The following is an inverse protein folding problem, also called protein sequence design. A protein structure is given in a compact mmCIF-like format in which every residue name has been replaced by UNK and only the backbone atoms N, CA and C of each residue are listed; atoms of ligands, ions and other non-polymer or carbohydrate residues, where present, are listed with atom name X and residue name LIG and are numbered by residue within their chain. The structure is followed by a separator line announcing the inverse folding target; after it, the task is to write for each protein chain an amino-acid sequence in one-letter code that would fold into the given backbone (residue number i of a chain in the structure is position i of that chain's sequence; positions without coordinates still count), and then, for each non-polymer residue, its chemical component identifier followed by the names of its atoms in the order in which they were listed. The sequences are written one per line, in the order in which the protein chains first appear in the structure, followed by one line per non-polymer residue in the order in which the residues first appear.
data_IF_992334134263
#
_entry.id   IF_992334134263
#
_cell.length_a   1.000
_cell.length_b   1.000
_cell.length_c   1.000
_cell.angle_alpha   90.00
_cell.angle_beta   90.00
_cell.angle_gamma   90.00
#
_symmetry.space_group_name_H-M   'P 1'
#
loop_
_entity.id
_entity.type
_entity.pdbx_description
1 polymer ?
#
# COMPACT_ATOMS: atom_id res chain seq x y z
N UNK A 1 12.90 -11.10 -2.58
CA UNK A 1 12.85 -9.38 -3.27
C UNK A 1 12.18 -9.06 -4.74
N UNK A 2 12.77 -10.23 -5.37
CA UNK A 2 12.07 -9.26 -6.71
C UNK A 2 11.01 -9.97 -7.45
N UNK A 3 10.24 -11.02 -6.42
CA UNK A 3 8.97 -11.31 -6.89
C UNK A 3 7.83 -9.92 -6.01
N UNK A 4 8.09 -9.42 -5.36
CA UNK A 4 7.37 -8.14 -4.86
C UNK A 4 7.65 -7.27 -6.36
N UNK A 5 8.52 -6.67 -7.02
CA UNK A 5 8.02 -6.21 -8.11
C UNK A 5 7.02 -6.06 -8.99
N UNK A 6 7.44 -7.49 -9.23
CA UNK A 6 6.42 -7.75 -10.45
C UNK A 6 4.49 -7.69 -10.00
N UNK A 7 4.31 -7.97 -9.14
CA UNK A 7 2.80 -7.73 -8.67
C UNK A 7 2.67 -6.21 -8.59
N UNK A 8 3.54 -5.88 -8.02
CA UNK A 8 3.62 -4.16 -7.90
C UNK A 8 3.59 -2.96 -9.22
N UNK A 9 4.07 -3.28 -10.32
CA UNK A 9 4.05 -2.87 -11.64
C UNK A 9 2.55 -2.75 -12.14
N UNK A 10 2.04 -4.21 -12.06
CA UNK A 10 0.62 -4.23 -12.99
C UNK A 10 -0.70 -3.95 -12.32
N UNK A 11 -0.75 -2.87 -11.10
CA UNK A 11 -1.32 -2.25 -10.50
C UNK A 11 -1.43 -1.07 -10.88
N UNK A 12 -0.28 -0.45 -11.04
CA UNK A 12 -0.23 1.23 -11.69
C UNK A 12 -0.83 0.85 -13.53
N UNK A 13 0.11 -0.09 -14.23
CA UNK A 13 -0.29 -0.33 -15.48
C UNK A 13 -1.48 -0.21 -15.75
N UNK A 14 -2.28 -1.24 -15.10
CA UNK A 14 -3.78 -1.71 -15.19
C UNK A 14 -4.51 -0.18 -14.91
N UNK A 15 -4.27 0.73 -14.00
CA UNK A 15 -5.12 2.05 -13.56
C UNK A 15 -4.54 2.62 -14.80
N UNK A 16 -3.50 2.68 -15.24
CA UNK A 16 -3.71 3.77 -16.45
C UNK A 16 -3.80 3.48 -17.75
N UNK A 17 -3.93 1.87 -18.01
CA UNK A 17 -4.61 1.47 -19.43
C UNK A 17 -5.68 2.10 -19.09
N UNK A 18 -6.79 1.32 -17.47
CA UNK A 18 -8.26 2.28 -17.93
C UNK A 18 -8.03 3.86 -17.94
N UNK A 19 -7.55 4.45 -17.63
CA UNK A 19 -7.44 6.11 -17.79
C UNK A 19 -7.46 6.44 -19.19
N UNK A 20 -6.21 5.24 -20.07
CA UNK A 20 -6.67 5.74 -21.72
C UNK A 20 -7.75 4.88 -22.33
N UNK A 21 -8.36 4.10 -21.56
CA UNK A 21 -9.66 3.62 -22.00
C UNK A 21 -10.67 4.64 -21.98
N UNK A 22 -10.63 5.27 -20.64
CA UNK A 22 -11.49 6.21 -20.36
C UNK A 22 -11.45 7.40 -21.18
N UNK A 23 -10.16 7.86 -21.33
CA UNK A 23 -10.06 9.01 -22.79
C UNK A 23 -10.68 8.83 -23.86
N UNK A 24 -10.59 7.52 -24.29
CA UNK A 24 -11.40 7.10 -25.73
C UNK A 24 -12.99 7.09 -25.52
N UNK A 25 -13.06 6.41 -24.85
CA UNK A 25 -14.86 6.53 -23.98
C UNK A 25 -15.44 7.71 -24.31
N UNK A 26 -14.51 8.73 -23.64
CA UNK A 26 -15.51 10.21 -23.23
C UNK A 26 -14.75 11.06 -24.33
N UNK A 27 -14.05 10.64 -24.94
CA UNK A 27 -12.76 11.70 -26.26
C UNK A 27 -12.23 12.80 -25.91
N UNK A 28 -11.99 12.48 -24.52
CA UNK A 28 -10.83 13.39 -23.75
C UNK A 28 -9.52 13.52 -24.10
N UNK A 29 -9.05 14.28 -25.37
CA UNK A 29 -7.41 14.33 -25.73
C UNK A 29 -6.72 14.97 -24.80
N UNK A 30 -5.85 14.45 -24.52
CA UNK A 30 -4.40 15.35 -23.85
C UNK A 30 -4.20 16.47 -24.17
N UNK A 31 -3.78 17.56 -23.73
CA UNK A 31 -3.67 17.56 -22.26
C UNK A 31 -4.84 17.76 -21.49
N UNK A 32 -5.93 17.72 -21.56
CA UNK A 32 -7.41 17.85 -20.62
C UNK A 32 -7.11 17.31 -19.73
N UNK A 33 -7.48 17.04 -18.45
CA UNK A 33 -8.17 16.57 -17.29
C UNK A 33 -9.09 16.67 -16.82
N UNK A 34 -10.11 17.17 -17.56
CA UNK A 34 -11.59 17.58 -17.15
C UNK A 34 -12.50 17.22 -17.87
N UNK A 35 -13.64 16.65 -17.78
CA UNK A 35 -14.15 16.23 -18.25
C UNK A 35 -15.76 15.45 -17.50
N UNK A 36 -16.27 14.54 -19.02
CA UNK A 36 -17.84 13.83 -17.85
C UNK A 36 -17.43 13.25 -16.30
N UNK A 37 -17.89 13.66 -15.54
CA UNK A 37 -17.43 13.33 -14.10
C UNK A 37 -17.45 11.76 -14.51
N UNK A 38 -18.04 10.87 -14.77
CA UNK A 38 -17.29 9.13 -15.05
C UNK A 38 -15.98 9.03 -15.61
N UNK A 39 -15.76 10.21 -16.50
CA UNK A 39 -13.78 10.33 -16.66
C UNK A 39 -12.84 10.93 -15.38
N UNK A 40 -13.73 11.68 -14.96
CA UNK A 40 -12.93 12.89 -13.74
C UNK A 40 -12.55 11.34 -12.44
N UNK A 41 -13.31 10.80 -12.74
CA UNK A 41 -13.34 9.78 -11.16
C UNK A 41 -12.49 9.16 -11.76
N UNK A 42 -12.64 8.23 -12.91
CA UNK A 42 -11.34 7.57 -13.07
C UNK A 42 -9.84 8.10 -13.02
N UNK A 43 -9.98 8.93 -13.60
CA UNK A 43 -8.54 10.20 -14.04
C UNK A 43 -8.37 9.95 -12.39
N UNK A 44 -9.02 10.84 -11.01
CA UNK A 44 -9.02 10.94 -10.10
C UNK A 44 -8.65 9.97 -9.41
N UNK A 45 -9.04 9.03 -9.58
CA UNK A 45 -8.80 7.24 -8.53
C UNK A 45 -7.44 6.95 -9.37
N UNK A 46 -7.01 7.31 -10.78
CA UNK A 46 -5.63 6.54 -10.72
C UNK A 46 -4.78 7.59 -10.02
N UNK A 47 -4.82 8.73 -10.30
CA UNK A 47 -3.98 9.97 -9.66
C UNK A 47 -3.56 9.86 -8.47
N UNK A 48 -4.63 9.60 -7.83
CA UNK A 48 -4.44 9.00 -5.65
C UNK A 48 -3.80 7.94 -5.96
N UNK A 49 -4.28 7.04 -6.48
CA UNK A 49 -3.45 5.81 -6.25
C UNK A 49 -1.80 5.82 -6.52
N UNK A 50 -0.85 6.63 -7.84
CA UNK A 50 -0.36 6.73 -7.87
C UNK A 50 0.65 8.06 -7.00
N UNK A 51 -0.26 8.61 -5.85
CA UNK A 51 0.47 9.85 -5.04
C UNK A 51 1.09 8.60 -3.94
N UNK A 52 0.07 7.65 -3.64
CA UNK A 52 0.52 7.04 -2.52
C UNK A 52 1.33 6.18 -2.77
N UNK A 53 1.57 5.79 -3.98
CA UNK A 53 2.30 4.53 -4.26
C UNK A 53 3.58 4.31 -3.97
N UNK A 54 4.78 5.72 -3.83
CA UNK A 54 5.93 5.71 -3.28
C UNK A 54 5.95 5.51 -1.80
N UNK A 55 5.06 5.99 -1.25
CA UNK A 55 5.10 5.69 0.33
C UNK A 55 4.66 4.03 0.97
N UNK A 56 3.62 3.71 -0.50
CA UNK A 56 3.56 2.26 -0.12
C UNK A 56 4.85 1.20 0.00
N UNK A 57 5.37 1.38 -1.31
CA UNK A 57 6.83 1.32 -1.68
C UNK A 57 7.63 1.26 -0.65
N UNK A 58 8.00 2.36 -0.09
CA UNK A 58 8.84 2.67 1.17
C UNK A 58 8.40 1.60 2.01
N UNK A 59 7.48 1.90 2.46
CA UNK A 59 6.95 1.65 4.05
C UNK A 59 7.21 -0.25 3.59
N UNK A 60 6.82 -0.76 2.52
CA UNK A 60 6.80 -1.95 2.40
C UNK A 60 8.21 -2.53 1.91
N UNK A 61 8.82 -1.90 1.92
CA UNK A 61 10.67 -2.73 1.68
C UNK A 61 11.11 -2.30 3.51
N UNK A 62 10.69 -1.04 3.88
CA UNK A 62 11.42 -0.84 5.11
C UNK A 62 11.02 -2.34 6.09
N UNK A 63 9.68 -2.48 6.36
CA UNK A 63 8.91 -3.21 7.09
C UNK A 63 9.20 -5.28 6.50
N UNK A 64 9.85 -5.00 5.48
CA UNK A 64 10.42 -6.62 4.66
C UNK A 64 11.69 -6.71 5.02
N UNK A 65 13.01 -5.74 4.86
CA UNK A 65 13.93 -6.04 4.88
C UNK A 65 14.24 -6.08 6.51
N UNK A 66 13.24 -4.98 7.71
CA UNK A 66 13.77 -4.85 9.24
C UNK A 66 12.59 -4.96 9.84
N UNK A 67 12.25 -6.05 9.56
CA UNK A 67 10.91 -6.91 10.66
C UNK A 67 10.54 -8.42 9.93
N UNK A 68 9.59 -8.48 9.22
CA UNK A 68 8.87 -9.90 8.52
C UNK A 68 8.86 -9.58 7.14
N UNK A 69 9.27 -10.38 6.04
CA UNK A 69 9.11 -10.87 5.24
C UNK A 69 7.83 -10.86 4.67
N UNK A 70 7.36 -11.94 5.82
CA UNK A 70 6.14 -12.84 5.82
C UNK A 70 4.93 -11.97 5.54
N UNK A 71 5.12 -10.93 6.98
CA UNK A 71 3.97 -10.07 7.05
C UNK A 71 4.11 -8.91 6.19
N UNK A 72 4.95 -8.59 5.50
CA UNK A 72 5.07 -7.31 4.89
C UNK A 72 4.65 -7.86 3.32
N UNK A 73 4.59 -8.78 3.07
CA UNK A 73 3.94 -9.42 1.51
C UNK A 73 2.70 -9.57 1.94
N UNK A 74 2.27 -9.93 3.61
CA UNK A 74 0.78 -10.27 3.94
C UNK A 74 -0.13 -8.58 3.18
N UNK A 75 0.21 -7.91 4.73
CA UNK A 75 -0.36 -6.58 4.20
C UNK A 75 -0.13 -5.93 3.12
N UNK A 76 0.82 -5.76 2.82
CA UNK A 76 1.19 -5.69 1.25
C UNK A 76 0.34 -5.96 -0.55
N UNK A 77 -0.70 -7.02 0.00
CA UNK A 77 -1.69 -7.62 -0.52
C UNK A 77 -2.83 -6.91 -0.13
N UNK A 78 -2.98 -7.37 0.62
CA UNK A 78 -4.52 -6.57 1.11
C UNK A 78 -4.35 -5.12 1.07
N UNK A 79 -2.97 -4.45 1.12
CA UNK A 79 -3.19 -2.84 0.15
C UNK A 79 -3.23 -2.80 -0.82
N UNK A 80 -3.14 -3.56 -1.52
CA UNK A 80 -3.01 -3.56 -3.18
C UNK A 80 -4.76 -3.91 -4.05
N UNK A 81 -5.56 -4.86 -2.81
CA UNK A 81 -6.47 -5.38 -2.82
C UNK A 81 -7.55 -4.11 -2.68
N UNK A 82 -7.50 -3.47 -1.30
CA UNK A 82 -7.85 -2.35 -0.73
C UNK A 82 -7.82 -1.10 -1.90
N UNK A 83 -7.07 -0.98 -2.99
CA UNK A 83 -6.31 0.37 -3.76
C UNK A 83 -7.11 -0.45 -5.38
N UNK A 84 -7.65 -1.85 -5.62
CA UNK A 84 -8.27 -2.36 -6.58
C UNK A 84 -9.64 -1.98 -6.34
N UNK A 85 -10.41 -2.32 -5.26
CA UNK A 85 -11.26 -2.04 -4.65
C UNK A 85 -11.80 -0.23 -4.77
N UNK A 86 -11.05 0.26 -3.91
CA UNK A 86 -10.77 2.03 -4.37
C UNK A 86 -11.27 2.27 -5.81
N UNK A 87 -10.07 1.85 -6.80
CA UNK A 87 -10.51 2.39 -7.83
C UNK A 87 -11.69 1.30 -8.71
N UNK A 88 -12.25 1.13 -8.76
CA UNK A 88 -13.45 0.32 -8.87
C UNK A 88 -14.84 0.90 -8.49
N UNK A 89 -15.07 1.05 -6.97
CA UNK A 89 -15.55 1.78 -6.16
C UNK A 89 -16.10 3.46 -6.61
N UNK A 90 -14.55 3.87 -6.70
CA UNK A 90 -14.45 5.18 -7.43
C UNK A 90 -15.13 5.94 -8.64
N UNK A 91 -14.47 4.71 -9.67
CA UNK A 91 -14.88 4.87 -10.94
C UNK A 91 -16.37 4.36 -10.97
N UNK A 92 -17.24 3.70 -9.93
CA UNK A 92 -18.69 3.89 -10.02
C UNK A 92 -19.27 5.03 -9.82
N UNK A 93 -18.57 5.44 -8.42
CA UNK A 93 -19.44 6.78 -7.49
C UNK A 93 -18.44 7.31 -6.53
N UNK A 94 -18.94 8.75 -6.60
CA UNK A 94 -17.65 9.58 -5.94
C UNK A 94 -17.83 8.55 -3.80
N UNK A 95 -18.71 8.03 -3.98
CA UNK A 95 -19.01 7.83 -2.43
C UNK A 95 -18.58 5.82 -2.20
N UNK A 96 -18.66 5.23 -3.07
CA UNK A 96 -18.24 4.25 -3.44
C UNK A 96 -16.84 3.60 -3.11
N UNK A 97 -15.72 4.66 -3.03
CA UNK A 97 -14.20 4.91 -2.53
C UNK A 97 -14.15 4.92 -1.38
N UNK A 98 -14.97 5.42 -0.25
CA UNK A 98 -14.61 5.70 0.84
C UNK A 98 -13.84 4.92 2.09
N UNK A 99 -15.56 3.59 2.08
CA UNK A 99 -15.08 1.96 2.46
C UNK A 99 -13.37 1.64 1.83
N UNK A 100 -13.33 0.93 1.01
CA UNK A 100 -12.10 0.68 0.17
C UNK A 100 -10.68 1.94 0.66
N UNK A 101 -11.10 2.96 0.63
CA UNK A 101 -9.72 3.73 1.09
C UNK A 101 -9.98 3.73 2.40
N UNK A 102 -10.88 3.52 3.32
CA UNK A 102 -10.44 3.36 4.89
C UNK A 102 -9.35 1.90 5.02
N UNK A 103 -9.83 1.05 4.36
CA UNK A 103 -9.92 -0.02 4.48
C UNK A 103 -7.76 -0.15 4.01
N UNK A 104 -7.71 0.35 3.32
CA UNK A 104 -6.58 0.80 2.36
C UNK A 104 -5.30 1.36 3.06
N UNK A 105 -5.83 2.38 3.58
CA UNK A 105 -5.43 3.30 4.63
C UNK A 105 -4.72 2.69 5.84
N UNK A 106 -5.79 1.25 6.36
CA UNK A 106 -5.64 0.81 7.55
C UNK A 106 -4.09 0.07 7.27
N UNK A 107 -4.52 -0.61 6.03
CA UNK A 107 -3.39 -1.71 5.51
C UNK A 107 -2.29 -0.97 5.58
N UNK A 108 -2.06 0.31 5.32
CA UNK A 108 -1.03 1.18 5.07
C UNK A 108 -0.39 1.37 6.28
N UNK A 109 -0.84 1.90 7.04
CA UNK A 109 -0.70 1.98 8.67
C UNK A 109 0.14 1.26 9.33
N UNK A 110 -0.41 0.04 8.98
CA UNK A 110 -0.08 -1.33 9.47
C UNK A 110 1.45 -1.56 9.10
N UNK A 111 1.72 -1.11 7.95
CA UNK A 111 3.00 -0.89 6.98
C UNK A 111 4.09 -0.31 8.08
N UNK A 112 3.65 1.03 7.64
CA UNK A 112 4.20 2.01 8.48
C UNK A 112 4.83 1.56 9.84
N UNK A 113 4.46 0.87 10.60
CA UNK A 113 3.83 0.48 11.41
C UNK A 113 4.48 -0.56 12.01
N UNK A 114 4.81 -1.69 11.45
CA UNK A 114 6.16 -2.59 11.53
C UNK A 114 7.14 -1.86 11.02
N UNK A 115 7.16 -1.08 9.58
CA UNK A 115 8.34 -0.08 9.13
C UNK A 115 9.24 -0.33 10.74
N UNK A 116 8.26 1.33 11.05
CA UNK A 116 9.28 1.88 12.30
C UNK A 116 9.56 1.00 13.57
N UNK A 117 9.07 0.07 13.76
CA UNK A 117 9.41 -0.78 14.97
C UNK A 117 10.17 -1.76 14.51
N UNK A 118 10.35 -2.87 13.08
CA UNK A 118 11.99 -3.10 13.14
C UNK A 118 12.95 -2.21 12.49
N UNK A 119 12.86 -0.86 12.40
CA UNK A 119 13.96 -0.39 12.17
C UNK A 119 14.45 0.32 13.33
N UNK A 120 13.43 0.46 14.41
CA UNK A 120 13.85 1.18 16.24
C UNK A 120 14.29 -0.09 16.84
N UNK A 121 14.03 -1.39 16.46
CA UNK A 121 14.54 -2.55 17.28
C UNK A 121 15.78 -2.70 16.53
N UNK A 122 15.94 -2.57 15.40
CA UNK A 122 17.17 -2.85 14.81
C UNK A 122 18.40 -1.60 15.66
N UNK A 123 18.04 -0.60 15.55
CA UNK A 123 19.11 0.77 15.53
C UNK A 123 18.90 0.53 17.41
N UNK A 124 18.30 0.10 17.81
CA UNK A 124 18.51 0.05 19.25
C UNK A 124 18.89 -1.36 19.86
N UNK A 125 19.66 -2.45 18.81
CA UNK A 125 20.20 -3.69 18.89
C UNK A 125 21.68 -2.85 18.81
N UNK A 126 21.35 -2.93 17.36
CA UNK A 126 23.17 -2.01 16.67
C UNK A 126 23.57 -1.02 17.90
N UNK A 127 22.91 0.17 18.54
CA UNK A 127 23.43 1.17 18.96
C UNK A 127 23.75 0.96 21.23
N UNK A 128 22.67 -0.20 21.43
CA UNK A 128 22.59 -0.29 22.53
C UNK A 128 22.27 -1.80 23.01
N UNK A 129 23.15 -2.49 22.32
CA UNK A 129 22.88 -3.85 22.15
C UNK A 129 21.62 -4.36 23.27
N UNK A 130 20.43 -4.05 22.48
CA UNK A 130 19.60 -4.27 23.76
C UNK A 130 18.51 -5.05 22.45
N UNK A 131 18.65 -6.29 22.98
CA UNK A 131 17.68 -7.09 21.89
C UNK A 131 15.95 -7.22 22.49
N UNK A 132 15.40 -5.94 22.57
CA UNK A 132 14.30 -5.61 21.96
C UNK A 132 12.77 -6.51 22.60
N UNK A 133 13.02 -6.92 20.75
CA UNK A 133 12.10 -8.37 20.69
C UNK A 133 12.65 -9.46 21.94
N UNK A 134 13.41 -10.14 21.75
CA UNK A 134 13.81 -10.73 22.76
C UNK A 134 13.41 -10.90 24.13
N UNK A 135 13.33 -9.40 24.96
CA UNK A 135 13.24 -8.83 25.96
C UNK A 135 11.52 -8.97 26.29
N UNK A 136 10.74 -8.33 24.86
CA UNK A 136 9.04 -8.76 24.96
C UNK A 136 8.90 -9.87 24.62
N UNK A 137 9.35 -10.48 24.60
CA UNK A 137 8.90 -12.28 24.45
C UNK A 137 9.04 -13.01 25.57
N UNK A 138 10.11 -12.79 26.21
CA UNK A 138 10.31 -12.98 27.51
C UNK A 138 9.21 -12.61 28.69
N UNK A 139 9.15 -10.70 28.72
CA UNK A 139 7.76 -10.53 29.61
C UNK A 139 6.64 -10.96 28.45
N UNK A 140 5.94 -11.44 28.04
CA UNK A 140 4.86 -11.83 27.29
C UNK A 140 4.88 -13.40 27.80
N UNK A 141 6.00 -13.85 28.24
CA UNK A 141 5.71 -15.28 28.80
C UNK A 141 5.97 -16.34 27.35
N UNK A 142 6.07 -15.99 26.29
CA UNK A 142 5.93 -16.75 24.74
C UNK A 142 7.08 -17.43 24.85
N UNK A 143 7.68 -17.65 26.17
CA UNK A 143 9.15 -18.66 25.78
C UNK A 143 9.26 -19.53 26.66
N UNK A 144 7.86 -19.56 27.34
CA UNK A 144 8.38 -20.69 28.80
C UNK A 144 7.68 -22.67 28.31
N UNK A 145 7.41 -22.37 26.71
CA UNK A 145 7.32 -24.01 26.11
C UNK A 145 8.04 -23.96 24.81
N UNK A 146 9.04 -25.24 25.11
CA UNK A 146 9.60 -25.87 23.62
C UNK A 146 11.33 -25.46 23.48
#
# INVERSE_FOLDING_TARGET
VLWTFSVRCNCIAYFSLKVIYARRKYSVSPPATTGPPEFERVFRAQANCSEYFPLFVFSLWLAGVFFSQALAVLFGLLYLYGRYLYFHGYAVSAQGRLEPLYFSAKMQWVLIALAGLGVICTMTQAYLGLDLLHSFSHVLGLTEHT
#
